data_IF_661712742082
#
_entry.id   IF_661712742082
#
_cell.length_a   1.000
_cell.length_b   1.000
_cell.length_c   1.000
_cell.angle_alpha   90.00
_cell.angle_beta   90.00
_cell.angle_gamma   90.00
#
_symmetry.space_group_name_H-M   'P 1'
#
loop_
_entity.id
_entity.type
_entity.pdbx_description
1 polymer ?
#
# COMPACT_ATOMS: atom_id res chain seq x y z
N UNK A 1 -4.09 12.12 10.33
CA UNK A 1 -3.93 11.18 10.51
C UNK A 1 -4.25 11.14 8.34
N UNK A 2 -3.92 9.97 8.40
CA UNK A 2 -4.27 9.74 6.74
C UNK A 2 -4.64 7.91 7.01
N UNK A 3 -5.64 7.66 5.92
CA UNK A 3 -6.05 6.66 5.58
C UNK A 3 -5.60 5.80 4.75
N UNK A 4 -4.90 4.51 4.96
CA UNK A 4 -4.40 3.38 4.29
C UNK A 4 -5.16 2.09 4.41
N UNK A 5 -5.57 1.47 3.10
CA UNK A 5 -6.04 0.36 2.89
C UNK A 5 -7.39 -0.09 4.26
N UNK A 6 -8.27 1.19 4.77
CA UNK A 6 -8.73 1.42 5.48
C UNK A 6 -8.41 1.64 7.16
N UNK A 7 -6.79 1.54 7.17
CA UNK A 7 -6.49 1.66 8.48
C UNK A 7 -5.62 3.20 8.75
N UNK A 8 -5.25 3.80 9.65
CA UNK A 8 -4.64 4.79 10.34
C UNK A 8 -3.21 4.78 9.91
N UNK A 9 -2.48 5.52 8.89
CA UNK A 9 -1.38 5.69 8.92
C UNK A 9 -0.56 7.10 9.72
N UNK A 10 0.29 6.86 10.27
CA UNK A 10 1.26 8.26 10.45
C UNK A 10 2.12 8.22 10.57
N UNK A 11 3.12 9.20 10.53
CA UNK A 11 4.11 9.79 10.19
C UNK A 11 4.76 10.38 11.78
N UNK A 12 5.38 9.47 12.20
CA UNK A 12 6.05 9.77 13.49
C UNK A 12 7.82 10.02 13.90
N UNK A 13 7.79 11.12 14.34
CA UNK A 13 9.27 11.36 14.57
C UNK A 13 9.51 10.41 15.69
N UNK A 14 11.03 10.10 15.80
CA UNK A 14 11.66 9.12 16.98
C UNK A 14 12.68 10.54 17.37
N UNK A 15 13.39 9.47 18.58
CA UNK A 15 14.06 10.23 19.14
C UNK A 15 15.47 10.41 18.42
N UNK A 16 15.50 9.53 17.40
CA UNK A 16 17.01 9.86 16.25
C UNK A 16 16.72 10.71 15.69
N UNK A 17 15.51 11.34 15.34
CA UNK A 17 15.28 12.13 14.29
C UNK A 17 14.55 11.66 13.01
N UNK A 18 14.46 10.46 13.13
CA UNK A 18 13.44 9.78 11.70
C UNK A 18 12.54 9.41 12.11
N UNK A 19 11.73 10.12 10.94
CA UNK A 19 10.38 9.64 10.73
C UNK A 19 10.14 8.11 10.80
N UNK A 20 9.35 7.41 11.30
CA UNK A 20 8.76 6.19 10.87
C UNK A 20 7.24 6.28 10.64
N UNK A 21 6.70 5.00 9.00
CA UNK A 21 5.01 5.41 9.19
C UNK A 21 4.71 4.35 9.48
N UNK A 22 3.83 4.03 10.00
CA UNK A 22 3.26 3.19 11.34
C UNK A 22 1.85 2.63 10.60
N UNK A 23 1.56 1.64 10.12
CA UNK A 23 0.19 0.99 10.50
C UNK A 23 -0.30 0.07 11.98
N UNK A 24 -1.94 0.79 11.83
CA UNK A 24 -1.83 0.35 12.91
C UNK A 24 -3.55 -0.77 12.46
N UNK A 25 -3.11 -1.94 12.64
CA UNK A 25 -3.81 -3.34 12.72
C UNK A 25 -3.34 -4.15 13.87
N UNK A 26 -4.47 -4.90 14.01
CA UNK A 26 -5.15 -5.27 15.05
C UNK A 26 -3.83 -6.12 16.63
N UNK A 27 -4.15 -4.86 17.66
CA UNK A 27 -3.31 -5.23 18.88
C UNK A 27 -1.85 -4.56 18.58
N UNK A 28 -1.40 -3.78 17.69
CA UNK A 28 0.08 -3.74 17.12
C UNK A 28 0.16 -2.32 16.56
N UNK A 29 1.63 -1.83 16.30
CA UNK A 29 1.88 -0.65 15.62
C UNK A 29 3.21 -1.53 14.57
N UNK A 30 3.01 -1.48 13.17
CA UNK A 30 3.66 -2.26 12.32
C UNK A 30 4.69 -1.18 11.99
N UNK A 31 5.78 -1.04 11.82
CA UNK A 31 7.02 0.30 11.35
C UNK A 31 6.85 -0.29 9.92
N UNK A 32 7.08 0.58 9.14
CA UNK A 32 7.24 0.42 7.66
C UNK A 32 8.60 0.35 7.30
N UNK A 33 9.15 1.73 7.88
CA UNK A 33 10.19 2.32 7.08
C UNK A 33 10.72 3.97 7.46
N UNK A 34 12.21 4.28 8.04
CA UNK A 34 12.80 5.29 8.56
C UNK A 34 12.82 6.02 7.41
N UNK A 35 12.76 7.29 7.74
CA UNK A 35 13.11 8.59 7.02
C UNK A 35 14.00 9.91 7.63
N UNK A 36 14.70 10.04 6.64
CA UNK A 36 15.67 11.36 7.38
C UNK A 36 14.89 12.63 7.48
N UNK A 37 13.93 12.60 7.38
CA UNK A 37 12.93 13.89 7.56
C UNK A 37 11.22 13.25 7.39
N UNK A 38 10.24 14.32 7.79
CA UNK A 38 9.27 14.15 7.64
C UNK A 38 8.65 14.73 6.19
N UNK A 39 8.88 15.34 5.83
CA UNK A 39 8.88 15.64 3.69
C UNK A 39 9.14 14.17 3.26
N UNK A 40 10.11 13.53 3.23
CA UNK A 40 10.51 12.34 2.73
C UNK A 40 9.56 10.75 2.99
N UNK A 41 9.33 10.98 4.12
CA UNK A 41 8.00 10.31 4.61
C UNK A 41 6.65 10.55 4.07
N UNK A 42 6.30 11.85 4.17
CA UNK A 42 5.19 12.14 3.71
C UNK A 42 5.31 11.93 2.14
N UNK A 43 6.55 12.58 1.51
CA UNK A 43 6.04 11.78 -0.02
C UNK A 43 5.91 10.32 -0.33
N UNK A 44 6.40 9.48 -0.06
CA UNK A 44 6.41 8.03 0.01
C UNK A 44 5.37 7.64 0.00
N UNK A 45 4.42 8.47 1.78
CA UNK A 45 3.04 8.17 1.95
C UNK A 45 2.00 8.29 0.68
N UNK A 46 2.19 9.64 0.42
CA UNK A 46 1.39 9.79 -1.08
C UNK A 46 1.55 8.96 -2.13
N UNK A 47 2.91 8.53 -1.95
CA UNK A 47 2.64 7.42 -3.63
C UNK A 47 2.50 6.19 -2.78
N UNK A 48 2.57 5.72 -2.10
CA UNK A 48 1.82 4.58 -1.68
C UNK A 48 0.19 4.60 -1.47
N UNK A 49 -0.17 5.70 -1.31
CA UNK A 49 -1.60 5.70 -1.79
C UNK A 49 -2.25 6.07 -2.70
N UNK A 50 -1.37 6.85 -3.55
CA UNK A 50 -1.58 6.85 -5.13
C UNK A 50 -1.60 5.30 -6.30
N UNK A 51 -0.69 4.94 -5.60
CA UNK A 51 0.00 3.10 -6.13
C UNK A 51 -1.55 2.11 -4.89
N UNK A 52 -1.98 2.53 -4.32
CA UNK A 52 -2.82 1.53 -3.85
C UNK A 52 -4.00 1.95 -4.23
N UNK A 53 -4.52 3.15 -4.46
CA UNK A 53 -5.69 3.40 -5.53
C UNK A 53 -5.79 3.19 -6.45
N UNK A 54 -4.87 3.25 -7.28
CA UNK A 54 -4.60 2.44 -8.77
C UNK A 54 -4.89 0.82 -9.13
N UNK A 55 -4.35 0.77 -8.44
CA UNK A 55 -3.89 -1.20 -8.12
C UNK A 55 -5.21 -1.77 -8.11
N UNK A 56 -6.19 -1.16 -6.69
CA UNK A 56 -7.25 -1.47 -5.93
C UNK A 56 -9.03 -1.03 -7.63
N UNK A 57 -8.45 0.00 -8.31
CA UNK A 57 -9.31 0.22 -9.31
C UNK A 57 -8.77 -0.71 -10.58
N UNK A 58 -7.42 -1.40 -10.56
CA UNK A 58 -7.24 -2.19 -11.71
C UNK A 58 -7.74 -3.24 -11.10
N UNK A 59 -7.62 -3.83 -9.77
CA UNK A 59 -8.32 -5.32 -9.33
C UNK A 59 -9.31 -5.43 -9.29
N UNK A 60 -10.68 -4.20 -9.17
CA UNK A 60 -11.82 -4.19 -10.11
C UNK A 60 -12.14 -4.80 -11.82
N UNK A 61 -11.31 -4.32 -12.08
CA UNK A 61 -11.79 -4.78 -13.67
C UNK A 61 -11.11 -5.93 -13.97
N UNK A 62 -10.09 -6.24 -13.20
CA UNK A 62 -9.63 -8.01 -13.20
C UNK A 62 -10.90 -8.68 -13.04
N UNK A 63 -11.71 -7.92 -11.52
CA UNK A 63 -12.17 -9.28 -10.90
C UNK A 63 -13.63 -9.28 -12.05
N UNK A 64 -14.05 -7.74 -12.75
CA UNK A 64 -15.03 -8.19 -13.55
C UNK A 64 -14.54 -8.52 -14.77
N UNK A 65 -13.50 -9.08 -15.58
CA UNK A 65 -12.70 -9.68 -16.42
C UNK A 65 -13.02 -11.15 -16.28
N UNK A 66 -12.74 -11.85 -15.06
CA UNK A 66 -12.87 -12.85 -14.66
C UNK A 66 -14.55 -13.21 -14.24
N UNK A 67 -15.31 -12.43 -14.03
CA UNK A 67 -16.76 -12.90 -13.66
C UNK A 67 -17.43 -13.10 -15.14
N UNK A 68 -16.84 -12.28 -15.94
CA UNK A 68 -17.15 -12.11 -17.32
C UNK A 68 -16.64 -13.83 -18.39
N UNK A 69 -15.83 -14.05 -17.40
CA UNK A 69 -15.19 -15.04 -18.23
C UNK A 69 -13.81 -15.02 -18.98
N UNK A 70 -13.69 -13.64 -19.40
CA UNK A 70 -12.13 -13.54 -20.31
C UNK A 70 -10.75 -13.93 -19.41
N UNK A 71 -11.12 -14.12 -18.40
CA UNK A 71 -9.96 -14.35 -17.65
C UNK A 71 -10.27 -15.86 -17.18
N UNK A 72 -9.15 -16.80 -16.96
CA UNK A 72 -8.98 -17.91 -16.66
C UNK A 72 -8.51 -17.84 -14.77
N UNK A 73 -8.82 -18.98 -13.83
CA UNK A 73 -8.63 -18.93 -12.52
C UNK A 73 -6.70 -18.37 -11.91
N UNK A 74 -5.90 -19.00 -13.11
CA UNK A 74 -4.71 -18.84 -13.02
C UNK A 74 -3.95 -17.22 -13.55
N UNK A 75 -4.85 -16.85 -14.69
CA UNK A 75 -4.66 -15.27 -15.22
C UNK A 75 -5.28 -14.39 -13.71
N UNK A 76 -6.31 -14.45 -13.56
CA UNK A 76 -6.88 -13.59 -12.72
C UNK A 76 -5.93 -13.82 -10.96
N UNK A 77 -5.31 -14.43 -10.67
CA UNK A 77 -4.50 -14.96 -9.69
C UNK A 77 -3.29 -14.02 -9.77
N UNK A 78 -2.29 -14.19 -11.21
CA UNK A 78 -1.05 -14.10 -11.44
C UNK A 78 -1.10 -12.18 -11.42
N UNK A 79 -2.35 -11.94 -12.20
CA UNK A 79 -2.68 -10.26 -12.11
C UNK A 79 -3.01 -9.92 -10.60
N UNK A 80 -3.47 -10.51 -10.05
CA UNK A 80 -3.97 -9.57 -8.27
C UNK A 80 -2.56 -10.00 -8.01
N UNK A 81 -1.59 -10.85 -8.06
CA UNK A 81 -0.33 -10.69 -7.24
C UNK A 81 0.81 -9.83 -7.84
N UNK A 82 0.47 -9.72 -9.10
CA UNK A 82 1.41 -8.82 -9.83
C UNK A 82 1.04 -7.35 -9.55
N UNK A 83 -0.40 -6.85 -8.95
CA UNK A 83 -0.53 -5.48 -8.80
C UNK A 83 -0.23 -5.35 -7.34
N UNK A 84 -0.48 -6.65 -6.20
CA UNK A 84 -0.21 -6.24 -5.33
C UNK A 84 1.15 -6.32 -5.33
N UNK A 85 2.41 -7.47 -5.47
CA UNK A 85 3.37 -6.37 -5.74
C UNK A 85 3.96 -5.28 -6.21
N UNK A 86 3.09 -5.00 -6.79
CA UNK A 86 3.49 -3.34 -7.82
C UNK A 86 3.71 -2.24 -6.78
N UNK A 87 2.07 -2.34 -5.50
CA UNK A 87 2.17 -1.52 -4.08
C UNK A 87 3.38 -1.80 -3.54
N UNK A 88 3.78 -3.20 -3.24
CA UNK A 88 4.75 -3.70 -2.08
C UNK A 88 6.14 -3.32 -2.99
N UNK A 89 6.26 -3.19 -3.46
CA UNK A 89 7.84 -2.77 -3.76
C UNK A 89 8.14 -0.92 -3.87
N UNK A 90 7.20 -0.06 -4.05
CA UNK A 90 7.64 0.82 -3.06
C UNK A 90 8.31 0.96 -1.46
N UNK A 91 7.64 -0.30 -0.86
CA UNK A 91 8.48 -0.28 0.48
C UNK A 91 9.75 -1.12 1.03
N UNK A 92 10.48 -1.56 -0.37
CA UNK A 92 11.61 -2.65 -0.68
C UNK A 92 12.71 -1.48 -0.92
#
# INVERSE_FOLDING_TARGET
MNYYLGYVIEAVETEQGWVGIWHHQLVGRIEIQFFPNAQAALVLLMELIDRDVAASSLMKLVDEWFEEGQLDELEHHQVTNSLVQSVLALLN
#
